data_IF_868539934193
#
_entry.id   IF_868539934193
#
_cell.length_a   1.000
_cell.length_b   1.000
_cell.length_c   1.000
_cell.angle_alpha   90.00
_cell.angle_beta   90.00
_cell.angle_gamma   90.00
#
_symmetry.space_group_name_H-M   'P 1'
#
loop_
_entity.id
_entity.type
_entity.pdbx_description
1 polymer ?
#
# COMPACT_ATOMS: atom_id res chain seq x y z
N UNK A 1 -1.84 -56.78 14.51
CA UNK A 1 -1.60 -55.73 15.86
C UNK A 1 -2.08 -55.95 17.09
N UNK A 2 -1.01 -56.18 17.69
CA UNK A 2 -0.98 -56.53 19.30
C UNK A 2 -2.30 -55.29 19.91
N UNK A 3 -3.42 -55.91 20.87
CA UNK A 3 -3.98 -55.31 21.57
C UNK A 3 -3.99 -53.68 21.98
N UNK A 4 -2.51 -53.70 22.80
CA UNK A 4 -1.69 -53.04 23.35
C UNK A 4 -0.81 -51.26 22.21
N UNK A 5 -0.91 -52.48 21.33
CA UNK A 5 -0.32 -50.87 20.09
C UNK A 5 -2.21 -50.39 19.46
N UNK A 6 -2.74 -50.81 19.48
CA UNK A 6 -4.06 -49.82 19.42
C UNK A 6 -4.54 -48.81 20.99
N UNK A 7 -4.13 -49.36 21.70
CA UNK A 7 -4.20 -48.62 23.14
C UNK A 7 -3.35 -47.90 23.15
N UNK A 8 -2.50 -47.78 22.49
CA UNK A 8 -1.30 -46.29 22.59
C UNK A 8 -1.61 -45.80 21.79
N UNK A 9 -1.82 -46.05 20.37
CA UNK A 9 -2.21 -45.23 19.31
C UNK A 9 -3.75 -43.84 19.34
N UNK A 10 -4.63 -44.84 20.31
CA UNK A 10 -5.91 -44.57 20.75
C UNK A 10 -5.79 -43.28 21.57
N UNK A 11 -4.86 -43.67 22.87
CA UNK A 11 -4.32 -42.58 23.72
C UNK A 11 -3.71 -41.21 23.17
N UNK A 12 -2.63 -42.17 21.97
CA UNK A 12 -1.66 -40.78 21.69
C UNK A 12 -2.87 -39.64 20.73
N UNK A 13 -3.86 -40.33 20.02
CA UNK A 13 -4.47 -39.40 19.28
C UNK A 13 -5.73 -38.48 20.39
N UNK A 14 -6.00 -39.05 21.43
CA UNK A 14 -6.90 -38.61 22.48
C UNK A 14 -5.64 -37.14 22.80
N UNK A 15 -4.74 -37.28 23.04
CA UNK A 15 -3.77 -36.50 23.87
C UNK A 15 -3.63 -35.54 22.46
N UNK A 16 -3.32 -35.58 21.42
CA UNK A 16 -2.81 -34.82 20.17
C UNK A 16 -4.16 -34.01 19.94
N UNK A 17 -5.59 -34.60 20.10
CA UNK A 17 -6.66 -34.16 19.97
C UNK A 17 -7.00 -33.29 21.17
N UNK A 18 -6.68 -33.30 22.38
CA UNK A 18 -6.88 -32.52 23.52
C UNK A 18 -6.10 -30.98 23.33
N UNK A 19 -4.77 -31.77 22.92
CA UNK A 19 -3.80 -30.58 22.63
C UNK A 19 -4.00 -29.56 21.80
N UNK A 20 -5.18 -29.63 20.93
CA UNK A 20 -5.31 -28.65 19.29
C UNK A 20 -6.56 -27.90 19.83
N UNK A 21 -7.37 -28.13 20.74
CA UNK A 21 -8.35 -27.72 21.40
C UNK A 21 -8.19 -26.18 22.30
N UNK A 22 -6.96 -26.23 22.82
CA UNK A 22 -6.35 -25.04 23.78
C UNK A 22 -6.43 -24.01 22.29
N UNK A 23 -5.46 -24.14 21.40
CA UNK A 23 -5.08 -23.08 20.00
C UNK A 23 -6.48 -23.30 19.51
N UNK A 24 -7.33 -23.64 19.01
CA UNK A 24 -8.48 -23.63 18.17
C UNK A 24 -9.72 -22.54 19.28
N UNK A 25 -9.55 -23.01 20.52
CA UNK A 25 -10.86 -21.92 20.99
C UNK A 25 -9.85 -20.26 20.95
N UNK A 26 -8.69 -20.71 20.89
CA UNK A 26 -7.88 -19.08 21.21
C UNK A 26 -8.37 -18.35 20.21
N UNK A 27 -8.19 -19.59 19.03
CA UNK A 27 -8.18 -18.68 17.08
C UNK A 27 -9.86 -18.64 17.32
N UNK A 28 -10.97 -19.02 17.76
CA UNK A 28 -11.99 -18.70 17.40
C UNK A 28 -12.29 -17.55 18.29
N UNK A 29 -12.04 -16.80 19.58
CA UNK A 29 -12.23 -16.05 20.56
C UNK A 29 -11.83 -14.73 19.38
N UNK A 30 -10.34 -14.85 18.71
CA UNK A 30 -9.40 -13.59 18.18
C UNK A 30 -10.56 -13.86 16.72
N UNK A 31 -10.89 -14.70 16.09
CA UNK A 31 -12.18 -14.70 15.28
C UNK A 31 -12.91 -13.92 15.19
N UNK A 32 -13.88 -14.18 16.53
CA UNK A 32 -14.77 -13.35 16.77
C UNK A 32 -15.22 -11.96 17.09
N UNK A 33 -13.41 -11.71 17.63
CA UNK A 33 -13.48 -10.09 17.94
C UNK A 33 -13.54 -8.94 16.72
N UNK A 34 -13.19 -9.53 15.47
CA UNK A 34 -13.09 -8.43 14.59
C UNK A 34 -14.14 -8.79 13.66
N UNK A 35 -15.66 -8.61 13.17
CA UNK A 35 -16.20 -9.17 12.02
C UNK A 35 -16.23 -8.75 10.88
N UNK A 36 -15.87 -7.42 11.02
CA UNK A 36 -15.78 -6.32 9.69
C UNK A 36 -14.92 -6.60 8.68
N UNK A 37 -14.52 -6.96 7.77
CA UNK A 37 -14.13 -7.13 6.53
C UNK A 37 -14.02 -5.27 6.05
N UNK A 38 -12.81 -5.00 5.24
CA UNK A 38 -12.84 -3.63 4.93
C UNK A 38 -13.10 -3.89 3.38
N UNK A 39 -13.54 -3.12 2.59
CA UNK A 39 -13.99 -2.67 1.64
C UNK A 39 -13.24 -1.49 1.12
N UNK A 40 -12.39 -1.65 0.32
CA UNK A 40 -10.97 -0.71 -0.09
C UNK A 40 -10.80 -0.86 -1.70
N UNK A 41 -11.67 0.61 -2.28
CA UNK A 41 -11.08 0.61 -3.93
C UNK A 41 -10.07 1.86 -3.82
N UNK A 42 -9.28 1.16 -5.36
CA UNK A 42 -8.63 1.98 -5.90
C UNK A 42 -8.56 3.32 -6.00
N UNK A 43 -7.70 4.58 -6.17
CA UNK A 43 -8.17 5.78 -5.78
C UNK A 43 -7.80 5.80 -7.28
N UNK A 44 -7.10 5.36 -8.29
CA UNK A 44 -7.09 6.01 -9.79
C UNK A 44 -7.99 5.29 -10.55
N UNK A 45 -8.64 4.37 -10.19
CA UNK A 45 -10.10 3.18 -10.84
C UNK A 45 -11.26 4.50 -10.36
N UNK A 46 -10.91 4.88 -9.29
CA UNK A 46 -12.00 6.16 -8.67
C UNK A 46 -11.93 7.01 -9.86
N UNK A 47 -10.98 7.96 -9.74
CA UNK A 47 -11.06 8.76 -10.86
C UNK A 47 -11.06 8.43 -11.86
N UNK A 48 -10.68 7.44 -12.68
CA UNK A 48 -11.35 7.19 -13.82
C UNK A 48 -12.90 7.05 -14.24
N UNK A 49 -13.43 6.35 -12.94
CA UNK A 49 -15.33 6.09 -12.97
C UNK A 49 -15.56 7.09 -13.10
N UNK A 50 -14.91 8.49 -11.80
CA UNK A 50 -15.62 9.80 -12.18
C UNK A 50 -15.53 10.58 -13.29
N UNK A 51 -14.47 10.44 -13.81
CA UNK A 51 -14.85 10.87 -15.67
C UNK A 51 -15.28 9.91 -16.64
N UNK A 52 -15.67 8.74 -16.49
CA UNK A 52 -15.88 7.97 -17.33
C UNK A 52 -17.76 8.04 -17.22
N UNK A 53 -18.11 8.38 -15.71
CA UNK A 53 -19.37 8.51 -15.38
C UNK A 53 -20.10 9.90 -15.57
N UNK A 54 -18.96 10.91 -15.46
CA UNK A 54 -19.34 12.38 -15.50
C UNK A 54 -19.64 13.12 -14.26
N UNK A 55 -19.67 12.24 -12.98
CA UNK A 55 -19.99 12.18 -12.14
C UNK A 55 -18.73 13.47 -11.11
N UNK A 56 -18.77 13.89 -10.18
CA UNK A 56 -17.99 14.95 -9.35
C UNK A 56 -17.42 13.93 -8.27
N UNK A 57 -15.97 14.04 -8.01
CA UNK A 57 -15.20 12.59 -8.01
C UNK A 57 -16.13 12.65 -6.26
N UNK A 58 -16.75 14.07 -5.15
CA UNK A 58 -16.87 13.82 -4.01
C UNK A 58 -18.25 13.19 -4.26
N UNK A 59 -18.74 13.10 -4.48
CA UNK A 59 -20.25 12.49 -4.71
C UNK A 59 -20.06 10.64 -4.95
N UNK A 60 -19.45 10.60 -6.47
CA UNK A 60 -19.15 9.07 -6.37
C UNK A 60 -18.03 8.29 -5.10
N UNK A 61 -17.56 9.28 -4.20
CA UNK A 61 -17.02 8.66 -3.26
C UNK A 61 -17.97 8.43 -2.06
N UNK A 62 -18.97 9.63 -2.29
CA UNK A 62 -20.26 9.40 -0.82
C UNK A 62 -20.88 8.40 -1.39
N UNK A 63 -21.49 7.88 -2.68
CA UNK A 63 -22.06 6.96 -3.30
C UNK A 63 -21.50 5.37 -2.67
N UNK A 64 -20.09 5.70 -3.20
CA UNK A 64 -19.44 4.32 -3.03
C UNK A 64 -19.21 4.18 -1.52
N UNK A 65 -19.12 4.93 -0.87
CA UNK A 65 -19.65 5.06 1.02
C UNK A 65 -20.15 4.42 0.71
N UNK A 66 -21.89 4.82 0.94
CA UNK A 66 -22.82 4.43 0.91
C UNK A 66 -23.44 3.39 0.70
N UNK A 67 -22.26 2.13 -0.05
CA UNK A 67 -22.49 1.24 -0.69
C UNK A 67 -21.65 0.24 0.08
N UNK A 68 -20.70 0.68 0.78
CA UNK A 68 -20.31 -0.14 2.02
C UNK A 68 -18.99 -0.33 1.56
N UNK A 69 -18.05 0.79 0.62
CA UNK A 69 -17.26 0.97 0.70
C UNK A 69 -16.47 1.82 2.03
N UNK A 70 -15.67 1.26 2.71
CA UNK A 70 -14.78 1.77 4.01
C UNK A 70 -13.68 2.61 3.80
N UNK A 71 -12.60 2.43 2.85
CA UNK A 71 -11.63 2.88 2.26
C UNK A 71 -10.95 3.29 0.89
N UNK A 72 -10.16 4.21 0.76
CA UNK A 72 -9.21 4.03 -0.62
C UNK A 72 -7.78 3.68 -0.22
N UNK A 73 -7.37 3.05 -1.76
CA UNK A 73 -6.23 3.09 -1.52
C UNK A 73 -5.41 3.80 -2.62
N UNK A 74 -4.62 4.52 -2.13
CA UNK A 74 -3.59 5.61 -2.99
C UNK A 74 -2.35 4.84 -3.04
N UNK A 75 -1.98 5.37 -3.97
CA UNK A 75 -0.38 4.90 -4.50
C UNK A 75 0.41 6.48 -4.52
N UNK A 76 1.52 6.68 -3.78
CA UNK A 76 2.59 7.23 -4.04
C UNK A 76 2.99 7.37 -5.21
N UNK A 77 3.00 8.98 -5.24
CA UNK A 77 4.12 9.61 -7.12
C UNK A 77 5.24 8.73 -6.22
N UNK A 78 6.11 8.89 -8.01
CA UNK A 78 7.34 8.34 -8.26
C UNK A 78 8.45 9.99 -8.73
N UNK A 79 9.33 9.71 -8.90
CA UNK A 79 9.83 10.94 -9.89
C UNK A 79 9.29 10.11 -11.19
N UNK A 80 10.01 9.18 -11.90
CA UNK A 80 9.13 9.07 -12.92
C UNK A 80 7.58 9.01 -13.24
N UNK A 81 6.51 8.44 -12.03
CA UNK A 81 5.10 8.83 -12.56
C UNK A 81 4.44 10.42 -12.04
N UNK A 82 5.57 10.77 -12.01
CA UNK A 82 5.45 12.58 -12.29
C UNK A 82 6.00 13.21 -13.33
N UNK A 83 7.40 12.47 -14.39
CA UNK A 83 7.72 12.53 -15.26
C UNK A 83 6.61 12.05 -16.74
N UNK A 84 6.41 10.73 -16.26
CA UNK A 84 5.27 10.21 -17.50
C UNK A 84 3.77 10.62 -16.98
N UNK A 85 3.37 11.69 -16.25
CA UNK A 85 2.31 12.57 -16.08
C UNK A 85 2.13 13.56 -16.67
N UNK A 86 3.54 13.89 -16.79
CA UNK A 86 3.99 15.47 -17.62
C UNK A 86 4.32 16.44 -15.96
N UNK A 87 3.69 16.41 -15.13
CA UNK A 87 4.06 17.08 -13.80
C UNK A 87 4.89 17.78 -14.02
N UNK A 88 6.28 16.90 -14.36
CA UNK A 88 7.71 17.21 -14.40
C UNK A 88 8.38 17.07 -15.23
N UNK A 89 9.58 17.81 -15.58
CA UNK A 89 10.36 17.10 -16.91
C UNK A 89 11.72 17.27 -15.96
N UNK A 90 12.23 16.11 -16.82
CA UNK A 90 14.03 16.21 -16.73
C UNK A 90 14.47 16.56 -17.35
N UNK A 91 15.88 17.55 -17.23
CA UNK A 91 16.14 18.36 -18.03
C UNK A 91 18.00 18.51 -18.34
N UNK A 92 18.79 18.38 -19.17
CA UNK A 92 19.96 18.61 -19.21
C UNK A 92 20.67 18.12 -18.07
N UNK A 93 21.34 17.14 -17.80
CA UNK A 93 21.76 16.80 -16.16
C UNK A 93 23.59 16.70 -16.47
N UNK A 94 23.99 17.56 -15.49
CA UNK A 94 25.26 17.68 -15.45
C UNK A 94 25.75 15.87 -14.99
N UNK A 95 27.23 15.54 -15.43
CA UNK A 95 27.64 13.85 -14.14
C UNK A 95 27.00 13.84 -12.49
N UNK A 96 26.16 13.38 -12.23
CA UNK A 96 25.81 13.45 -10.80
C UNK A 96 24.84 14.13 -10.57
N UNK A 97 24.33 14.65 -11.07
CA UNK A 97 23.04 16.26 -11.19
C UNK A 97 22.43 15.60 -11.92
N UNK A 98 20.91 15.67 -11.31
CA UNK A 98 19.45 15.21 -12.19
C UNK A 98 18.76 16.66 -11.59
N UNK A 99 18.80 17.82 -13.38
CA UNK A 99 17.22 18.99 -13.18
C UNK A 99 16.34 18.30 -13.10
N UNK A 100 15.19 18.62 -12.05
CA UNK A 100 13.70 18.47 -12.16
C UNK A 100 13.25 20.25 -12.23
N UNK A 101 12.45 20.42 -12.96
CA UNK A 101 11.53 21.20 -13.93
C UNK A 101 10.19 20.67 -13.47
N UNK A 102 9.30 21.59 -12.63
CA UNK A 102 7.60 21.37 -12.20
C UNK A 102 7.35 22.70 -13.68
N UNK A 103 6.36 21.93 -14.38
CA UNK A 103 5.34 22.17 -15.25
C UNK A 103 4.44 22.93 -14.69
N UNK A 104 3.80 23.09 -14.22
CA UNK A 104 2.82 23.30 -13.23
C UNK A 104 3.02 23.76 -12.03
N UNK A 105 4.34 24.23 -11.19
CA UNK A 105 4.45 24.53 -9.91
C UNK A 105 3.03 25.28 -9.20
N UNK A 106 2.38 23.81 -8.53
CA UNK A 106 1.88 24.49 -7.34
C UNK A 106 2.93 23.85 -6.19
N UNK A 107 2.99 25.72 -5.32
CA UNK A 107 3.90 25.41 -4.17
C UNK A 107 3.96 24.26 -3.22
N UNK A 108 2.28 23.60 -2.99
CA UNK A 108 2.64 22.60 -2.21
C UNK A 108 2.90 21.38 -2.95
N UNK A 109 2.85 21.21 -3.94
CA UNK A 109 3.74 20.23 -4.90
C UNK A 109 4.70 20.36 -5.06
N UNK A 110 5.31 21.33 -5.39
CA UNK A 110 6.73 21.28 -5.31
C UNK A 110 7.64 21.20 -3.97
N UNK A 111 6.89 21.46 -2.76
CA UNK A 111 7.50 21.58 -1.66
C UNK A 111 7.67 20.16 -0.90
N UNK A 112 6.33 19.30 -1.51
CA UNK A 112 6.30 17.74 -1.42
C UNK A 112 7.31 17.25 -2.13
N UNK A 113 7.85 17.43 -2.97
CA UNK A 113 8.42 16.59 -3.89
C UNK A 113 9.98 17.13 -3.20
N UNK A 114 10.34 18.13 -3.04
CA UNK A 114 11.48 18.81 -2.85
C UNK A 114 11.51 18.05 -1.06
N UNK A 115 10.83 17.81 0.05
CA UNK A 115 10.89 17.63 1.14
C UNK A 115 11.39 16.00 1.05
N UNK A 116 10.04 15.37 0.51
CA UNK A 116 10.65 13.39 0.10
C UNK A 116 11.96 13.44 -0.64
N UNK A 117 12.27 14.16 -1.51
CA UNK A 117 14.06 13.62 -2.24
C UNK A 117 15.20 14.38 -0.95
N UNK A 118 14.71 15.35 -0.21
CA UNK A 118 15.66 15.66 0.98
C UNK A 118 15.67 14.54 2.24
N UNK A 119 14.98 13.76 2.32
CA UNK A 119 15.32 12.92 3.25
C UNK A 119 15.84 10.94 2.65
N UNK A 120 15.36 10.89 1.31
CA UNK A 120 15.97 9.79 0.69
C UNK A 120 16.93 9.71 -0.05
N UNK A 121 17.43 10.83 -0.65
CA UNK A 121 18.72 11.02 -1.63
C UNK A 121 20.01 10.88 -0.95
N UNK A 122 20.17 11.27 0.54
CA UNK A 122 21.52 10.97 1.19
C UNK A 122 21.94 9.61 1.29
N UNK A 123 20.67 8.70 1.18
CA UNK A 123 20.90 7.17 0.80
C UNK A 123 21.63 6.70 -0.46
N UNK A 124 21.13 7.46 -1.73
CA UNK A 124 21.68 7.15 -2.86
C UNK A 124 22.80 7.01 -3.07
N UNK A 125 23.61 7.71 -2.28
CA UNK A 125 24.99 7.47 -2.49
C UNK A 125 26.36 6.91 -2.36
N UNK A 126 25.88 6.14 -1.71
CA UNK A 126 26.30 5.21 -1.00
C UNK A 126 27.72 6.06 0.02
N UNK A 127 29.14 5.79 -0.12
CA UNK A 127 30.20 6.48 0.71
C UNK A 127 30.56 7.40 -0.61
N UNK A 128 30.17 7.72 -1.55
CA UNK A 128 29.95 8.46 -2.51
C UNK A 128 29.64 10.04 -2.06
N UNK A 129 30.61 11.42 -1.92
CA UNK A 129 30.33 12.50 -1.26
C UNK A 129 29.21 13.58 -2.06
N UNK A 130 28.77 13.28 -3.08
CA UNK A 130 27.99 14.28 -4.12
C UNK A 130 26.03 13.68 -3.32
N UNK A 131 26.15 12.46 -3.29
CA UNK A 131 24.66 12.46 -2.71
C UNK A 131 23.94 12.99 -1.17
N UNK A 132 24.70 13.19 -0.74
CA UNK A 132 25.17 13.93 0.88
C UNK A 132 25.07 15.18 0.74
N UNK A 133 25.28 15.94 -0.71
CA UNK A 133 25.13 17.59 -0.87
C UNK A 133 23.53 17.62 -0.83
N UNK A 134 23.57 18.76 -0.31
CA UNK A 134 21.62 19.60 -0.22
C UNK A 134 21.21 19.52 -1.84
N UNK A 135 19.81 19.39 -2.10
CA UNK A 135 19.69 19.72 -3.33
C UNK A 135 19.26 21.38 -3.44
N UNK A 136 19.99 21.58 -4.92
CA UNK A 136 20.03 23.14 -4.44
C UNK A 136 18.52 23.55 -5.59
N UNK A 137 17.54 24.60 -4.93
CA UNK A 137 16.78 25.17 -5.22
C UNK A 137 16.99 26.33 -6.57
N UNK A 138 16.66 26.12 -7.56
CA UNK A 138 17.64 27.15 -8.94
C UNK A 138 15.86 28.08 -9.01
N UNK A 139 15.09 27.86 -8.74
CA UNK A 139 13.56 29.00 -8.62
C UNK A 139 12.65 27.73 -8.04
N UNK A 140 11.15 28.64 -7.95
CA UNK A 140 10.55 27.80 -7.34
C UNK A 140 9.97 27.04 -8.30
N UNK A 141 10.17 27.01 -9.84
CA UNK A 141 9.96 25.96 -10.55
C UNK A 141 10.74 24.98 -11.20
N UNK A 142 12.11 24.98 -10.32
CA UNK A 142 13.55 23.99 -10.44
C UNK A 142 14.22 23.89 -9.87
N UNK A 143 14.61 22.11 -9.83
CA UNK A 143 15.44 22.21 -8.57
C UNK A 143 16.59 20.93 -9.12
N UNK A 144 17.73 21.07 -8.67
CA UNK A 144 19.26 20.41 -8.78
C UNK A 144 18.81 19.21 -7.84
N UNK A 145 18.79 17.78 -7.93
CA UNK A 145 19.03 16.51 -7.22
C UNK A 145 20.57 16.31 -7.23
N UNK A 146 21.61 15.77 -6.45
CA UNK A 146 22.73 15.57 -6.47
C UNK A 146 22.98 14.03 -6.71
N UNK A 147 22.20 13.64 -7.46
CA UNK A 147 21.89 11.73 -8.15
C UNK A 147 21.53 12.00 -9.56
N UNK A 148 22.45 10.73 -10.41
CA UNK A 148 21.25 10.65 -11.68
C UNK A 148 20.35 10.12 -11.74
N UNK A 149 19.18 10.73 -12.96
CA UNK A 149 18.17 10.32 -12.93
C UNK A 149 17.81 8.78 -12.69
N UNK A 150 18.71 7.70 -13.02
CA UNK A 150 18.26 6.33 -13.08
C UNK A 150 18.40 6.03 -11.70
N UNK A 151 18.97 6.64 -10.62
CA UNK A 151 18.88 6.27 -8.98
C UNK A 151 18.08 7.31 -8.47
N UNK A 152 16.85 7.86 -9.04
CA UNK A 152 15.94 8.65 -7.86
C UNK A 152 14.86 8.66 -9.08
N UNK A 153 14.28 7.64 -10.31
CA UNK A 153 13.30 7.68 -11.09
C UNK A 153 11.80 7.19 -10.01
N UNK A 154 12.55 5.78 -9.14
CA UNK A 154 11.87 5.28 -8.52
C UNK A 154 11.45 5.36 -7.10
N UNK A 155 12.21 6.74 -6.75
CA UNK A 155 11.75 7.54 -5.30
C UNK A 155 10.63 7.67 -5.31
N UNK A 156 10.22 7.45 -4.40
CA UNK A 156 8.50 7.86 -4.01
C UNK A 156 8.48 9.10 -3.44
N UNK A 157 7.40 10.27 -3.72
CA UNK A 157 7.61 11.50 -3.53
C UNK A 157 6.35 11.41 -2.55
N UNK A 158 5.60 10.10 -1.66
CA UNK A 158 4.71 11.09 -1.62
C UNK A 158 3.28 11.48 -2.33
N UNK A 159 1.87 11.46 -1.60
CA UNK A 159 0.91 11.39 -2.07
C UNK A 159 0.08 12.92 -2.16
N UNK A 160 -0.26 13.27 -3.52
CA UNK A 160 -0.89 14.62 -3.25
C UNK A 160 -2.31 14.50 -2.08
N UNK A 161 -1.56 16.12 -1.63
CA UNK A 161 -2.35 16.58 -0.71
C UNK A 161 -3.87 16.55 -0.76
N UNK A 162 -4.39 17.29 -2.29
CA UNK A 162 -5.83 17.80 -2.56
C UNK A 162 -6.70 15.94 -2.93
N UNK A 163 -6.33 15.24 -3.39
CA UNK A 163 -6.39 13.54 -3.37
C UNK A 163 -6.57 13.15 -1.91
N UNK A 164 -5.51 12.84 -0.90
CA UNK A 164 -5.81 12.79 0.62
C UNK A 164 -6.92 13.38 1.16
N UNK A 165 -6.96 15.06 0.93
CA UNK A 165 -8.22 15.46 1.23
C UNK A 165 -9.46 14.76 0.83
N UNK A 166 -9.65 14.72 -0.74
CA UNK A 166 -10.69 14.15 -1.01
C UNK A 166 -10.91 12.83 -0.25
N UNK A 167 -10.67 12.25 -0.48
CA UNK A 167 -10.69 10.62 0.37
C UNK A 167 -11.24 10.70 2.05
N UNK A 168 -10.32 11.99 2.98
CA UNK A 168 -10.61 12.08 4.16
C UNK A 168 -12.26 12.98 4.38
N UNK A 169 -12.35 13.64 3.37
CA UNK A 169 -13.52 14.42 3.31
C UNK A 169 -14.95 13.63 3.33
N UNK A 170 -14.54 12.50 2.40
CA UNK A 170 -16.03 11.65 2.39
C UNK A 170 -16.00 10.85 3.44
N UNK A 171 -14.68 11.26 4.18
CA UNK A 171 -14.96 10.27 5.55
C UNK A 171 -14.37 8.71 5.20
N UNK A 172 -13.82 8.40 4.59
CA UNK A 172 -13.46 7.11 3.94
C UNK A 172 -11.53 7.17 4.46
N UNK A 173 -11.30 5.79 5.14
CA UNK A 173 -9.82 5.25 5.56
C UNK A 173 -8.97 5.18 4.28
N UNK A 174 -7.82 6.01 4.77
CA UNK A 174 -6.90 6.20 3.93
C UNK A 174 -5.79 4.92 3.94
N UNK A 175 -5.50 3.80 3.05
CA UNK A 175 -4.52 3.07 2.19
C UNK A 175 -3.68 3.47 1.66
N UNK A 176 -2.50 3.50 1.91
CA UNK A 176 -0.84 3.77 1.16
C UNK A 176 -0.54 3.10 0.70
N UNK A 177 -0.40 3.06 -0.48
CA UNK A 177 0.39 1.83 -1.38
C UNK A 177 2.14 2.73 -0.86
N UNK A 178 2.91 2.18 -0.90
CA UNK A 178 4.08 2.86 -0.84
C UNK A 178 5.50 1.58 -1.22
N UNK A 179 6.54 2.56 -2.48
CA UNK A 179 7.33 1.07 -2.51
C UNK A 179 8.59 0.80 -1.97
N UNK A 180 9.23 -0.01 -1.62
CA UNK A 180 11.06 0.23 -1.43
C UNK A 180 11.26 1.09 -2.38
N UNK A 181 12.70 1.53 -1.96
CA UNK A 181 13.81 2.43 -2.56
C UNK A 181 15.12 2.37 -2.27
N UNK A 182 16.12 2.31 -3.70
CA UNK A 182 17.35 2.34 -3.20
C UNK A 182 17.99 3.56 -2.36
N UNK A 183 19.02 2.80 -1.55
CA UNK A 183 19.24 4.09 -0.94
C UNK A 183 18.62 4.14 0.35
N UNK A 184 17.48 3.53 1.33
CA UNK A 184 16.71 3.42 2.22
C UNK A 184 17.93 3.44 3.50
N UNK A 185 17.55 4.04 3.94
CA UNK A 185 18.17 3.48 5.34
C UNK A 185 17.24 3.97 6.96
N UNK A 186 18.02 3.80 8.11
CA UNK A 186 17.26 3.98 9.14
C UNK A 186 16.02 5.42 9.33
N UNK A 187 16.94 6.02 8.92
CA UNK A 187 16.11 8.07 9.56
C UNK A 187 14.72 8.23 8.40
N UNK A 188 15.27 7.54 6.49
CA UNK A 188 14.83 8.25 6.20
C UNK A 188 13.64 6.86 5.88
N UNK A 189 13.63 5.69 6.25
CA UNK A 189 12.65 4.92 6.33
C UNK A 189 11.43 4.89 7.68
N UNK A 190 11.96 5.69 8.82
CA UNK A 190 11.05 6.07 10.05
C UNK A 190 10.54 7.58 9.93
N UNK A 191 11.29 8.52 8.78
CA UNK A 191 10.72 9.23 8.39
C UNK A 191 9.50 9.12 7.37
N UNK A 192 9.83 8.27 6.49
CA UNK A 192 8.79 8.42 5.49
C UNK A 192 7.38 7.60 6.04
N UNK A 193 7.54 6.73 7.51
CA UNK A 193 6.32 6.19 8.07
C UNK A 193 5.90 7.22 8.73
N UNK A 194 6.50 7.98 9.36
CA UNK A 194 6.06 8.96 10.30
C UNK A 194 5.32 10.08 9.44
N UNK A 195 5.45 10.28 8.18
CA UNK A 195 4.78 11.06 7.35
C UNK A 195 3.70 10.31 7.22
N UNK A 196 3.35 8.98 6.68
CA UNK A 196 2.64 8.27 6.65
C UNK A 196 1.39 8.04 7.59
N UNK A 197 1.84 8.30 8.90
CA UNK A 197 0.63 8.17 10.03
C UNK A 197 0.56 9.63 10.33
N UNK A 198 0.96 10.86 10.01
CA UNK A 198 1.17 12.53 9.71
C UNK A 198 -0.26 12.53 8.64
N UNK A 199 -0.34 11.78 7.96
CA UNK A 199 -1.07 12.46 6.43
C UNK A 199 -2.30 10.91 7.44
N UNK A 200 -2.54 10.44 8.10
CA UNK A 200 -3.53 9.82 8.40
C UNK A 200 -3.93 8.47 7.65
N UNK A 201 -2.59 8.07 7.38
CA UNK A 201 -2.79 6.27 6.73
C UNK A 201 -2.74 5.41 7.78
N UNK A 202 -4.13 4.97 7.72
CA UNK A 202 -4.39 4.06 8.36
C UNK A 202 -3.72 2.37 8.51
N UNK A 203 -3.50 1.98 7.02
CA UNK A 203 -3.13 0.97 6.69
C UNK A 203 -2.29 1.12 5.61
N UNK A 204 -0.68 0.56 5.47
CA UNK A 204 0.45 0.62 4.66
C UNK A 204 0.32 -0.79 3.80
N UNK A 205 0.57 -0.66 2.42
CA UNK A 205 0.51 -1.83 1.88
C UNK A 205 1.53 -1.58 1.05
N UNK A 206 2.40 -2.41 1.29
CA UNK A 206 3.90 -2.35 0.28
C UNK A 206 3.53 -2.81 -1.61
N UNK A 207 4.24 -1.88 -2.22
CA UNK A 207 4.20 -2.08 -3.13
C UNK A 207 5.43 -2.56 -4.14
N UNK A 208 5.39 -3.12 -5.41
CA UNK A 208 6.69 -3.86 -6.13
C UNK A 208 7.32 -4.87 -5.60
N UNK A 209 8.45 -5.78 -5.80
CA UNK A 209 8.58 -6.98 -5.41
C UNK A 209 9.81 -7.14 -4.06
N UNK A 210 9.42 -5.65 -3.15
CA UNK A 210 10.19 -6.13 -1.96
C UNK A 210 9.67 -5.10 -1.13
N UNK A 211 9.53 -5.53 0.17
CA UNK A 211 8.34 -4.62 1.38
C UNK A 211 9.76 -3.78 1.86
N UNK A 212 9.25 -2.47 2.03
CA UNK A 212 10.12 -1.59 2.56
C UNK A 212 10.68 -1.51 3.79
N UNK A 213 12.22 -1.29 3.38
CA UNK A 213 13.02 -1.77 4.48
C UNK A 213 13.89 -3.22 4.01
N UNK A 214 13.63 -4.04 3.20
CA UNK A 214 14.24 -4.98 2.61
C UNK A 214 15.41 -5.02 2.56
N UNK A 215 16.63 -6.14 3.05
CA UNK A 215 18.27 -5.57 2.79
C UNK A 215 18.43 -5.35 4.15
N UNK A 216 18.04 -5.60 5.41
CA UNK A 216 18.76 -5.16 7.14
C UNK A 216 17.63 -3.56 7.65
N UNK A 217 16.50 -3.73 6.95
CA UNK A 217 15.81 -2.20 8.04
C UNK A 217 14.56 -3.10 7.98
N UNK A 218 14.16 -4.53 7.98
CA UNK A 218 13.06 -5.27 8.42
C UNK A 218 13.15 -4.57 9.31
N UNK A 219 13.74 -4.89 10.96
CA UNK A 219 13.46 -4.54 12.60
C UNK A 219 12.74 -3.42 12.56
N UNK A 220 13.78 -2.26 11.79
CA UNK A 220 13.32 -0.67 11.56
C UNK A 220 11.85 -0.53 11.38
N UNK A 221 11.63 -1.33 10.37
CA UNK A 221 10.25 -1.05 9.46
C UNK A 221 9.15 -2.13 11.06
N UNK A 222 9.12 -3.21 11.09
CA UNK A 222 8.71 -3.51 12.60
C UNK A 222 8.31 -2.98 13.84
N UNK A 223 9.71 -2.66 14.17
CA UNK A 223 9.10 -1.75 15.80
C UNK A 223 8.61 -0.20 15.17
N UNK A 224 8.74 0.12 14.16
CA UNK A 224 7.74 1.28 13.38
C UNK A 224 6.43 1.21 13.82
N UNK A 225 5.93 -0.30 12.94
CA UNK A 225 4.38 -0.50 12.68
C UNK A 225 4.09 -1.17 14.03
N UNK A 226 4.96 -1.72 14.70
CA UNK A 226 4.59 -2.35 15.88
C UNK A 226 3.38 -1.00 16.73
N UNK A 227 4.03 0.23 16.64
CA UNK A 227 3.89 1.29 17.39
C UNK A 227 2.13 1.32 16.96
N UNK A 228 1.55 1.18 16.23
CA UNK A 228 -0.15 1.43 16.12
C UNK A 228 0.35 1.87 14.52
N UNK A 229 -0.83 2.78 14.16
CA UNK A 229 -1.07 3.09 12.50
C UNK A 229 0.06 4.02 12.16
N UNK A 230 0.21 3.82 10.23
CA UNK A 230 -0.14 2.82 9.97
C UNK A 230 -0.32 1.28 9.70
N UNK A 231 -1.03 0.53 10.21
CA UNK A 231 -0.90 -1.16 10.05
C UNK A 231 -0.15 -1.75 9.10
N UNK A 232 0.41 -2.82 9.01
CA UNK A 232 1.07 -3.35 7.77
C UNK A 232 0.05 -4.40 6.96
N UNK A 233 -0.25 -3.79 6.26
CA UNK A 233 -1.33 -4.55 4.91
C UNK A 233 -0.66 -6.04 4.31
N UNK A 234 -0.76 -7.04 4.64
CA UNK A 234 -0.19 -8.15 4.26
C UNK A 234 -0.87 -8.53 2.85
N UNK A 235 -0.45 -8.66 1.89
CA UNK A 235 -1.47 -9.18 0.52
C UNK A 235 -1.11 -10.54 0.46
N UNK A 236 -2.20 -11.29 0.37
CA UNK A 236 -2.04 -12.75 -0.17
C UNK A 236 -1.52 -13.33 -1.07
N UNK A 237 -0.49 -14.00 -1.24
CA UNK A 237 0.08 -14.77 -2.66
C UNK A 237 0.98 -13.69 -3.28
N UNK A 238 1.38 -12.37 -2.81
CA UNK A 238 2.35 -11.32 -3.34
C UNK A 238 3.63 -12.02 -2.81
N UNK A 239 4.48 -12.42 -3.98
CA UNK A 239 5.66 -13.06 -3.49
C UNK A 239 6.97 -11.97 -3.11
N UNK A 240 6.37 -10.86 -2.30
CA UNK A 240 7.46 -9.92 -2.21
C UNK A 240 8.64 -10.44 -1.44
N UNK A 241 9.62 -9.85 -1.63
CA UNK A 241 11.00 -9.78 -0.75
C UNK A 241 10.93 -9.56 0.41
N UNK A 242 11.14 -9.81 1.52
CA UNK A 242 11.05 -9.71 2.75
C UNK A 242 9.41 -9.46 3.58
N UNK A 243 9.20 -9.78 2.96
CA UNK A 243 7.20 -9.99 3.73
C UNK A 243 6.89 -10.89 4.59
N UNK A 244 7.96 -12.09 4.16
CA UNK A 244 7.83 -13.28 5.31
C UNK A 244 8.63 -13.10 6.90
N UNK A 245 9.60 -12.28 6.79
CA UNK A 245 10.31 -11.38 7.52
C UNK A 245 9.73 -10.65 8.68
N UNK A 246 8.84 -9.52 7.82
CA UNK A 246 7.96 -8.33 8.34
C UNK A 246 6.97 -9.30 9.01
N UNK A 247 6.34 -9.82 8.48
CA UNK A 247 4.59 -10.56 8.82
C UNK A 247 5.57 -11.90 10.46
N UNK A 248 6.65 -11.99 9.93
CA UNK A 248 6.59 -12.89 11.77
C UNK A 248 6.96 -12.21 12.71
N UNK A 249 7.64 -10.74 12.19
CA UNK A 249 7.76 -9.81 13.68
C UNK A 249 6.54 -9.15 13.84
N UNK A 250 5.80 -8.46 12.89
CA UNK A 250 4.19 -8.17 13.29
C UNK A 250 3.38 -8.84 13.40
N UNK A 251 3.36 -10.14 14.04
CA UNK A 251 2.56 -11.21 14.47
C UNK A 251 1.43 -10.36 15.16
N UNK A 252 0.12 -10.83 15.01
CA UNK A 252 -0.62 -10.16 15.68
C UNK A 252 -0.85 -8.52 15.38
N UNK A 253 -0.14 -8.38 14.93
CA UNK A 253 0.22 -6.61 14.52
C UNK A 253 -0.15 -6.05 12.86
N UNK A 254 -0.71 -6.88 12.00
CA UNK A 254 -0.91 -6.83 10.92
C UNK A 254 -2.43 -7.11 10.42
N UNK A 255 -2.64 -6.41 9.18
CA UNK A 255 -3.76 -6.57 8.43
C UNK A 255 -3.67 -7.73 7.48
N UNK A 256 -4.22 -8.94 6.89
CA UNK A 256 -4.23 -9.58 5.72
C UNK A 256 -5.43 -8.97 4.81
N UNK A 257 -4.08 -8.84 3.37
CA UNK A 257 -5.23 -7.68 2.28
C UNK A 257 -5.52 -8.78 1.06
N UNK A 258 -6.82 -8.96 0.77
CA UNK A 258 -6.35 -9.68 -0.59
C UNK A 258 -7.11 -9.18 -1.71
N UNK A 259 -6.38 -8.96 -2.83
CA UNK A 259 -6.68 -8.57 -4.00
C UNK A 259 -6.55 -9.14 -5.42
N UNK A 260 -7.43 -8.79 -6.08
CA UNK A 260 -7.80 -9.61 -7.36
C UNK A 260 -6.85 -8.69 -7.98
N UNK A 261 -5.75 -9.28 -9.13
CA UNK A 261 -5.08 -8.64 -10.21
C UNK A 261 -5.90 -8.48 -10.96
N UNK A 262 -5.24 -7.04 -11.98
CA UNK A 262 -6.13 -6.64 -13.35
C UNK A 262 -6.18 -8.16 -14.83
N UNK A 263 -5.09 -8.94 -14.61
CA UNK A 263 -5.39 -9.68 -15.53
C UNK A 263 -6.33 -11.15 -15.06
N UNK A 264 -6.15 -11.01 -13.81
CA UNK A 264 -7.22 -12.36 -13.18
C UNK A 264 -8.62 -11.66 -13.45
N UNK A 265 -9.06 -10.19 -13.12
CA UNK A 265 -10.30 -10.02 -13.15
C UNK A 265 -10.81 -9.34 -14.40
N UNK A 266 -9.77 -10.12 -15.42
CA UNK A 266 -10.28 -9.64 -17.08
C UNK A 266 -10.65 -11.47 -17.63
N UNK A 267 -10.35 -12.28 -16.56
CA UNK A 267 -11.11 -13.50 -17.26
C UNK A 267 -12.06 -13.78 -16.01
N UNK A 268 -12.60 -13.23 -15.25
CA UNK A 268 -13.35 -13.26 -14.05
C UNK A 268 -15.44 -12.84 -14.22
N UNK A 269 -16.16 -13.25 -14.36
CA UNK A 269 -16.85 -12.18 -13.96
C UNK A 269 -17.59 -11.90 -13.05
N UNK A 270 -18.26 -10.72 -12.55
CA UNK A 270 -18.40 -10.08 -11.31
C UNK A 270 -18.62 -10.81 -10.03
N UNK A 271 -19.54 -11.88 -10.53
CA UNK A 271 -19.98 -12.90 -9.71
C UNK A 271 -18.91 -13.87 -8.97
N UNK A 272 -17.58 -14.19 -10.21
CA UNK A 272 -16.86 -14.91 -9.59
C UNK A 272 -15.98 -13.98 -8.78
N UNK A 273 -15.57 -12.83 -8.91
CA UNK A 273 -15.00 -12.03 -8.09
C UNK A 273 -15.78 -11.66 -6.84
N UNK A 274 -17.13 -11.44 -6.51
CA UNK A 274 -17.47 -11.58 -4.97
C UNK A 274 -17.37 -12.59 -4.47
N UNK A 275 -17.42 -13.98 -5.31
CA UNK A 275 -17.21 -15.16 -4.61
C UNK A 275 -15.97 -15.28 -4.11
N UNK A 276 -14.67 -15.08 -5.28
CA UNK A 276 -13.94 -14.91 -4.79
C UNK A 276 -13.37 -13.92 -3.19
N UNK A 277 -13.94 -12.76 -3.23
CA UNK A 277 -13.73 -12.01 -1.92
C UNK A 277 -14.47 -12.71 -0.81
N UNK A 278 -15.17 -13.03 -0.96
CA UNK A 278 -16.08 -13.46 -0.07
C UNK A 278 -15.20 -14.62 0.70
N UNK A 279 -14.96 -15.60 -0.06
CA UNK A 279 -14.01 -16.78 0.45
C UNK A 279 -12.62 -16.62 1.15
N UNK A 280 -12.22 -14.89 0.18
CA UNK A 280 -11.13 -14.51 1.31
C UNK A 280 -10.92 -14.65 3.04
N UNK A 281 -12.17 -13.68 2.69
CA UNK A 281 -12.95 -13.28 4.13
C UNK A 281 -12.94 -14.54 5.15
N UNK A 282 -14.14 -15.32 4.40
CA UNK A 282 -14.34 -16.33 5.87
C UNK A 282 -13.43 -17.47 5.93
N UNK A 283 -12.84 -17.91 4.38
CA UNK A 283 -11.82 -18.98 4.63
C UNK A 283 -10.05 -18.76 4.62
N UNK A 284 -9.93 -17.28 4.53
CA UNK A 284 -8.45 -17.42 4.94
C UNK A 284 -8.42 -15.95 5.48
N UNK A 285 -9.01 -15.45 6.28
CA UNK A 285 -9.07 -14.74 7.49
C UNK A 285 -8.58 -12.85 6.75
N UNK A 286 -8.87 -13.16 5.54
CA UNK A 286 -8.57 -11.58 5.05
C UNK A 286 -9.29 -10.26 5.83
N UNK A 287 -8.81 -9.53 6.18
CA UNK A 287 -9.49 -8.15 6.85
C UNK A 287 -10.01 -7.24 5.94
N UNK A 288 -8.84 -6.93 4.91
CA UNK A 288 -9.40 -5.94 3.74
C UNK A 288 -9.39 -6.39 2.58
N UNK A 289 -10.57 -6.50 1.93
CA UNK A 289 -10.25 -6.62 0.44
C UNK A 289 -9.92 -5.46 -0.47
N UNK A 290 -9.25 -5.70 -1.11
CA UNK A 290 -8.60 -4.17 -2.67
C UNK A 290 -9.63 -4.48 -3.06
N UNK A 291 -10.89 -4.13 -3.31
CA UNK A 291 -12.28 -4.25 -4.85
C UNK A 291 -11.56 -3.66 -6.08
N UNK A 292 -11.44 -4.41 -6.66
CA UNK A 292 -11.32 -4.18 -7.87
C UNK A 292 -12.70 -3.54 -8.91
N UNK A 293 -12.62 -1.89 -9.02
CA UNK A 293 -13.75 -1.46 -9.74
C UNK A 293 -13.78 -2.54 -11.10
N UNK A 294 -15.38 -2.44 -11.75
CA UNK A 294 -15.63 -3.37 -13.18
C UNK A 294 -15.40 -2.44 -14.30
N UNK A 295 -15.28 -2.88 -15.39
CA UNK A 295 -14.95 -1.64 -16.55
C UNK A 295 -15.94 -0.96 -16.62
N UNK A 296 -16.22 0.34 -17.33
CA UNK A 296 -17.34 0.77 -18.04
C UNK A 296 -17.66 0.46 -19.09
N UNK A 297 -17.82 -0.47 -19.51
CA UNK A 297 -18.68 -0.96 -20.00
C UNK A 297 -19.74 -1.11 -20.54
N UNK A 298 -21.15 -0.32 -19.43
CA UNK A 298 -22.24 -0.77 -19.66
C UNK A 298 -23.07 0.18 -19.59
N UNK A 299 -24.39 0.17 -20.74
CA UNK A 299 -25.36 1.43 -20.52
C UNK A 299 -25.50 1.61 -19.27
N UNK A 300 -24.92 1.30 -17.86
CA UNK A 300 -25.81 1.42 -16.70
C UNK A 300 -24.55 1.47 -16.07
N UNK A 301 -23.30 1.85 -16.59
CA UNK A 301 -21.83 1.24 -15.41
C UNK A 301 -21.51 1.84 -14.15
N UNK A 302 -22.23 3.14 -13.84
CA UNK A 302 -21.85 3.48 -12.43
C UNK A 302 -23.24 2.55 -11.06
N UNK A 303 -24.41 2.23 -12.19
CA UNK A 303 -25.36 1.54 -10.95
C UNK A 303 -24.83 0.10 -11.24
N UNK A 304 -24.22 -0.92 -11.87
CA UNK A 304 -23.63 -1.86 -11.81
C UNK A 304 -22.34 -2.02 -10.91
N UNK A 305 -21.59 -1.12 -11.18
CA UNK A 305 -20.48 -0.84 -9.84
C UNK A 305 -20.94 -0.52 -8.59
N UNK A 306 -22.17 0.35 -8.14
CA UNK A 306 -22.94 0.53 -6.85
C UNK A 306 -23.37 -1.02 -6.36
N UNK A 307 -24.03 -1.59 -7.00
CA UNK A 307 -24.57 -2.67 -7.19
C UNK A 307 -23.48 -4.30 -6.44
N UNK A 308 -22.60 -4.28 -6.91
CA UNK A 308 -21.33 -5.13 -7.31
C UNK A 308 -20.68 -4.83 -5.67
#
# INVERSE_FOLDING_TARGET
MTKELKILLLMLIAVGSAASIGPALVRVGMERENPSVELVVDWQQVKQLAVDSGIHIQDLLQRLKNAGVTGVSITEDTIQSLRDSGEIQILASQPGWTTIAFVNPDAAFALRVRKYLEQQVPGLGGPRLKAKLPIRVVSASKIEVPCDYQQIQNVGVGFPEHDLASIQNAGLDIVGRVSNYAGANANSVSWKLEELRHRGVRVVVFQGEEVLGYKGLIPVVSDWLGRGAPVYGSVEFAKQRGDVELSKLLRGHLVRVHSITANEAARMSPGDMVERYVRAAKERNARLCLVRLLPFATENGLSDQIRY
#
